data_IF_658864181403
#
_entry.id   IF_658864181403
#
_cell.length_a   1.000
_cell.length_b   1.000
_cell.length_c   1.000
_cell.angle_alpha   90.00
_cell.angle_beta   90.00
_cell.angle_gamma   90.00
#
_symmetry.space_group_name_H-M   'P 1'
#
loop_
_entity.id
_entity.type
_entity.pdbx_description
1 polymer ?
#
# COMPACT_ATOMS: atom_id res chain seq x y z
N UNK A 1 61.54 52.46 -44.20
CA UNK A 1 60.97 52.12 -43.19
C UNK A 1 59.92 52.42 -42.72
N UNK A 2 58.84 51.52 -42.04
CA UNK A 2 57.44 51.79 -41.86
C UNK A 2 56.71 51.47 -43.18
N UNK A 3 55.75 50.76 -43.18
CA UNK A 3 54.84 49.98 -42.49
C UNK A 3 54.35 48.75 -42.72
N UNK A 4 55.15 47.61 -42.37
CA UNK A 4 55.34 46.58 -42.53
C UNK A 4 54.43 45.79 -41.53
N UNK A 5 53.28 46.43 -41.03
CA UNK A 5 52.76 46.26 -39.42
C UNK A 5 50.90 46.31 -39.61
N UNK A 6 50.45 46.08 -40.43
CA UNK A 6 49.01 46.03 -41.05
C UNK A 6 48.48 44.81 -41.47
N UNK A 7 49.48 43.35 -41.94
CA UNK A 7 48.81 42.42 -42.78
C UNK A 7 48.93 40.85 -41.32
N UNK A 8 49.45 41.52 -40.58
CA UNK A 8 48.97 40.58 -39.31
C UNK A 8 48.16 40.53 -38.28
N UNK A 9 46.91 41.31 -38.37
CA UNK A 9 46.07 41.48 -37.82
C UNK A 9 44.51 40.86 -37.95
N UNK A 10 44.72 39.98 -39.06
CA UNK A 10 43.38 39.35 -40.06
C UNK A 10 43.67 38.20 -39.92
N UNK A 11 44.35 37.58 -39.16
CA UNK A 11 44.25 35.77 -39.81
C UNK A 11 44.15 35.64 -38.19
N UNK A 12 44.13 35.92 -36.95
CA UNK A 12 43.79 35.70 -35.56
C UNK A 12 42.31 35.76 -35.44
N UNK A 13 41.42 35.98 -36.60
CA UNK A 13 39.79 35.76 -36.13
C UNK A 13 38.67 34.71 -36.99
N UNK A 14 39.74 33.45 -37.10
CA UNK A 14 39.18 32.79 -37.60
C UNK A 14 39.15 31.11 -36.90
N UNK A 15 39.71 31.28 -35.85
CA UNK A 15 39.87 29.69 -35.01
C UNK A 15 38.70 29.57 -33.69
N UNK A 16 37.81 30.44 -33.58
CA UNK A 16 37.26 30.20 -32.56
C UNK A 16 35.69 30.07 -32.95
N UNK A 17 35.19 29.41 -33.45
CA UNK A 17 33.78 28.54 -33.99
C UNK A 17 34.18 27.09 -34.21
N UNK A 18 34.51 25.95 -32.99
CA UNK A 18 34.56 24.81 -33.42
C UNK A 18 34.36 24.58 -31.68
N UNK A 19 33.99 25.32 -30.81
CA UNK A 19 34.24 25.07 -29.54
C UNK A 19 32.75 24.56 -28.67
N UNK A 20 31.60 24.69 -28.98
CA UNK A 20 30.36 25.23 -28.59
C UNK A 20 28.92 24.43 -29.10
N UNK A 21 29.14 23.08 -29.56
CA UNK A 21 28.19 22.13 -29.81
C UNK A 21 28.19 20.65 -29.32
N UNK A 22 29.69 20.39 -28.85
CA UNK A 22 29.72 19.17 -28.20
C UNK A 22 28.92 18.86 -27.05
N UNK A 23 28.92 19.79 -25.96
CA UNK A 23 28.37 19.39 -24.76
C UNK A 23 26.42 19.97 -24.76
N UNK A 24 26.32 20.59 -25.79
CA UNK A 24 24.76 20.33 -26.44
C UNK A 24 23.96 19.14 -26.72
N UNK A 25 24.68 18.51 -27.96
CA UNK A 25 24.46 17.66 -28.19
C UNK A 25 24.52 16.43 -27.51
N UNK A 26 25.29 16.21 -26.27
CA UNK A 26 26.03 15.25 -25.59
C UNK A 26 24.43 15.85 -24.51
N UNK A 27 24.65 16.51 -23.90
CA UNK A 27 22.98 16.77 -23.01
C UNK A 27 21.56 16.52 -23.83
N UNK A 28 21.50 17.18 -24.72
CA UNK A 28 20.18 16.50 -25.49
C UNK A 28 20.22 15.09 -25.88
N UNK A 29 21.21 14.17 -25.94
CA UNK A 29 21.36 12.97 -26.39
C UNK A 29 21.07 12.28 -24.42
N UNK A 30 21.64 12.80 -23.77
CA UNK A 30 21.29 12.28 -22.50
C UNK A 30 19.96 12.70 -22.02
N UNK A 31 19.25 14.33 -22.01
CA UNK A 31 17.66 13.88 -22.07
C UNK A 31 17.49 13.29 -22.74
N UNK A 32 17.24 12.77 -24.01
CA UNK A 32 16.36 12.02 -24.75
C UNK A 32 16.62 11.06 -24.60
N UNK A 33 17.84 10.09 -23.85
CA UNK A 33 17.55 8.66 -23.39
C UNK A 33 17.27 9.17 -21.85
N UNK A 34 16.97 9.77 -21.09
CA UNK A 34 15.87 9.88 -19.98
C UNK A 34 14.50 9.80 -20.35
N UNK A 35 14.31 10.39 -21.09
CA UNK A 35 12.88 10.19 -21.64
C UNK A 35 12.65 9.17 -22.43
N UNK A 36 13.55 9.03 -22.87
CA UNK A 36 13.00 7.26 -23.55
C UNK A 36 13.10 6.26 -22.37
N UNK A 37 13.93 6.43 -21.43
CA UNK A 37 13.82 5.62 -20.19
C UNK A 37 13.06 6.09 -19.13
N UNK A 38 12.15 7.11 -18.93
CA UNK A 38 11.01 7.64 -18.19
C UNK A 38 9.95 6.78 -18.66
N UNK A 39 10.03 7.19 -20.67
CA UNK A 39 8.91 6.22 -21.38
C UNK A 39 8.17 4.52 -20.78
N UNK A 40 9.71 4.34 -20.81
CA UNK A 40 10.14 2.36 -20.59
C UNK A 40 9.69 2.13 -19.22
N UNK A 41 10.16 3.21 -18.75
CA UNK A 41 9.45 2.71 -17.07
C UNK A 41 7.81 2.88 -16.63
N UNK A 42 7.38 3.93 -17.17
CA UNK A 42 6.17 4.55 -17.31
C UNK A 42 5.27 3.66 -18.21
N UNK A 43 5.43 2.59 -19.24
CA UNK A 43 4.90 1.16 -20.04
C UNK A 43 4.85 0.40 -19.20
N UNK A 44 6.03 -0.13 -18.49
CA UNK A 44 6.49 -1.78 -17.78
C UNK A 44 5.41 -1.24 -16.44
N UNK A 45 5.49 -0.19 -15.51
CA UNK A 45 4.59 -0.25 -14.61
C UNK A 45 3.06 -0.51 -14.92
N UNK A 46 2.22 0.62 -16.30
CA UNK A 46 1.44 0.26 -16.91
C UNK A 46 1.11 -1.27 -16.46
N UNK A 47 1.86 -2.09 -17.90
CA UNK A 47 1.61 -3.38 -17.99
C UNK A 47 1.15 -4.25 -16.29
N UNK A 48 2.30 -3.69 -15.41
CA UNK A 48 2.10 -4.17 -14.49
C UNK A 48 1.11 -4.08 -13.47
N UNK A 49 0.45 -3.10 -14.02
CA UNK A 49 -0.90 -2.54 -12.98
C UNK A 49 -1.98 -3.38 -13.83
N UNK A 50 -2.07 -3.66 -14.99
CA UNK A 50 -2.92 -4.08 -16.25
C UNK A 50 -2.98 -6.00 -15.60
N UNK A 51 -1.82 -6.38 -15.82
CA UNK A 51 -1.59 -7.78 -14.79
C UNK A 51 -2.59 -8.31 -13.58
N UNK A 52 -2.29 -6.91 -12.75
CA UNK A 52 -2.70 -7.07 -11.27
C UNK A 52 -3.79 -7.19 -11.35
N UNK A 53 -4.51 -6.35 -12.03
CA UNK A 53 -6.25 -6.08 -12.43
C UNK A 53 -7.15 -7.50 -12.95
N UNK A 54 -6.01 -7.77 -13.89
CA UNK A 54 -6.60 -9.20 -14.19
C UNK A 54 -6.26 -10.40 -13.72
N UNK A 55 -5.44 -10.72 -13.09
CA UNK A 55 -4.95 -11.41 -12.15
C UNK A 55 -6.32 -11.51 -10.47
N UNK A 56 -6.76 -10.11 -10.26
CA UNK A 56 -7.74 -9.43 -9.06
C UNK A 56 -8.83 -10.36 -9.70
N UNK A 57 -9.19 -9.83 -11.12
CA UNK A 57 -10.35 -10.30 -11.50
C UNK A 57 -10.88 -11.94 -11.78
N UNK A 58 -9.66 -12.50 -12.05
CA UNK A 58 -9.27 -13.91 -12.02
C UNK A 58 -9.73 -14.60 -10.69
N UNK A 59 -8.72 -14.01 -9.50
CA UNK A 59 -9.65 -14.74 -8.58
C UNK A 59 -10.76 -14.37 -7.95
N UNK A 60 -11.47 -13.25 -8.32
CA UNK A 60 -12.54 -12.70 -7.69
C UNK A 60 -13.82 -14.10 -8.28
N UNK A 61 -13.64 -13.89 -9.73
CA UNK A 61 -14.04 -15.31 -10.52
C UNK A 61 -14.44 -16.42 -9.94
N UNK A 62 -13.07 -16.88 -9.83
CA UNK A 62 -13.03 -18.17 -8.82
C UNK A 62 -13.59 -18.34 -7.84
N UNK A 63 -13.58 -16.79 -6.45
CA UNK A 63 -13.97 -17.34 -5.58
C UNK A 63 -15.83 -17.27 -5.96
N UNK A 64 -15.76 -16.52 -6.46
CA UNK A 64 -17.49 -16.70 -7.18
C UNK A 64 -17.96 -18.32 -7.55
N UNK A 65 -17.18 -18.78 -7.94
CA UNK A 65 -17.13 -20.18 -8.94
C UNK A 65 -17.14 -21.55 -7.29
N UNK A 66 -16.04 -20.99 -6.16
CA UNK A 66 -16.24 -21.75 -4.80
C UNK A 66 -17.39 -21.03 -4.45
N UNK A 67 -17.89 -20.31 -4.11
CA UNK A 67 -19.07 -19.98 -3.53
C UNK A 67 -20.23 -20.54 -4.03
N UNK A 68 -20.87 -21.09 -5.41
CA UNK A 68 -21.17 -21.50 -5.60
C UNK A 68 -21.49 -23.26 -5.39
N UNK A 69 -20.62 -23.18 -5.78
CA UNK A 69 -20.34 -24.90 -5.31
C UNK A 69 -20.52 -25.31 -3.72
N UNK A 70 -19.94 -24.55 -2.88
CA UNK A 70 -20.37 -24.41 -1.16
C UNK A 70 -21.74 -24.41 -1.51
N UNK A 71 -22.19 -23.78 -2.00
CA UNK A 71 -23.62 -23.59 -2.22
C UNK A 71 -24.56 -24.89 -2.51
N UNK A 72 -23.89 -25.29 -3.47
CA UNK A 72 -24.62 -26.71 -4.14
C UNK A 72 -24.26 -28.01 -3.01
N UNK A 73 -23.08 -27.49 -2.24
CA UNK A 73 -23.20 -28.80 -1.17
C UNK A 73 -23.77 -28.63 0.20
N UNK A 74 -24.01 -27.60 0.14
CA UNK A 74 -24.92 -27.21 1.55
C UNK A 74 -26.68 -27.12 1.09
N UNK A 75 -26.96 -27.30 0.13
CA UNK A 75 -28.23 -27.61 -0.33
C UNK A 75 -28.33 -29.34 -0.37
N UNK A 76 -27.42 -29.95 -0.60
CA UNK A 76 -27.42 -31.31 -0.88
C UNK A 76 -27.53 -31.82 0.53
N UNK A 77 -26.36 -31.79 1.88
CA UNK A 77 -26.02 -31.66 2.95
C UNK A 77 -28.28 -31.21 3.91
N UNK A 78 -28.52 -30.14 3.78
CA UNK A 78 -30.03 -29.57 4.02
C UNK A 78 -31.12 -30.83 3.62
N UNK A 79 -30.78 -31.58 2.22
CA UNK A 79 -32.09 -32.45 1.57
C UNK A 79 -31.75 -33.73 2.24
N UNK A 80 -30.53 -34.16 2.83
CA UNK A 80 -30.62 -35.01 2.79
C UNK A 80 -30.26 -35.54 4.73
N UNK A 81 -30.56 -34.44 5.79
CA UNK A 81 -30.39 -34.60 7.01
C UNK A 81 -31.27 -35.63 7.55
N UNK A 82 -30.59 -36.30 8.24
CA UNK A 82 -31.64 -37.38 8.99
C UNK A 82 -31.67 -38.83 7.58
N UNK A 83 -31.07 -38.82 6.63
CA UNK A 83 -31.55 -40.22 5.95
C UNK A 83 -30.00 -40.20 5.14
N UNK A 84 -30.08 -41.34 4.48
CA UNK A 84 -28.73 -41.67 3.85
C UNK A 84 -28.37 -40.94 2.74
N UNK A 85 -27.45 -40.09 2.11
CA UNK A 85 -27.02 -40.18 0.68
C UNK A 85 -26.54 -40.61 -0.33
N UNK A 86 -27.92 -40.09 -1.49
CA UNK A 86 -27.63 -41.28 -2.41
C UNK A 86 -26.11 -41.13 -3.11
N UNK A 87 -25.77 -42.52 -3.53
CA UNK A 87 -24.45 -42.14 -4.51
C UNK A 87 -24.34 -41.70 -5.17
N UNK A 88 -25.08 -40.99 -6.10
CA UNK A 88 -24.90 -39.98 -7.26
C UNK A 88 -24.71 -38.91 -6.42
N UNK A 89 -25.50 -38.22 -5.23
CA UNK A 89 -25.01 -36.87 -4.68
C UNK A 89 -23.54 -37.18 -3.90
N UNK A 90 -23.36 -38.08 -3.27
CA UNK A 90 -21.92 -38.96 -2.55
C UNK A 90 -21.12 -38.38 -4.18
N UNK A 91 -21.42 -38.76 -5.03
CA UNK A 91 -20.44 -38.45 -6.19
C UNK A 91 -19.91 -37.09 -6.56
N UNK A 92 -21.26 -36.61 -6.86
CA UNK A 92 -21.60 -34.95 -6.84
C UNK A 92 -20.63 -34.17 -5.90
N UNK A 93 -20.54 -34.21 -4.79
CA UNK A 93 -20.59 -33.61 -3.34
C UNK A 93 -19.06 -33.24 -3.35
N UNK A 94 -18.37 -35.10 -3.90
CA UNK A 94 -16.91 -35.07 -3.55
C UNK A 94 -16.24 -34.43 -4.55
N UNK A 95 -16.64 -34.78 -6.04
CA UNK A 95 -16.03 -33.77 -7.18
C UNK A 95 -15.99 -32.08 -6.87
N UNK A 96 -16.84 -31.76 -6.30
CA UNK A 96 -17.24 -30.41 -5.74
C UNK A 96 -16.06 -30.19 -4.98
N UNK A 97 -16.02 -30.67 -3.79
CA UNK A 97 -14.85 -30.55 -2.76
C UNK A 97 -13.66 -30.44 -3.39
N UNK A 98 -13.47 -31.51 -4.06
CA UNK A 98 -11.76 -31.26 -4.87
C UNK A 98 -11.70 -30.27 -5.67
N UNK A 99 -12.72 -29.72 -6.38
CA UNK A 99 -13.02 -29.00 -7.44
C UNK A 99 -12.41 -27.20 -6.23
N UNK A 100 -13.53 -27.15 -5.13
CA UNK A 100 -13.41 -26.09 -4.36
C UNK A 100 -11.67 -26.35 -3.81
N UNK A 101 -10.76 -26.89 -3.04
CA UNK A 101 -9.64 -27.21 -3.09
C UNK A 101 -8.90 -26.67 -3.60
N UNK A 102 -8.55 -27.27 -5.12
CA UNK A 102 -7.69 -26.78 -6.40
C UNK A 102 -8.44 -25.05 -6.24
N UNK A 103 -9.29 -24.47 -6.71
CA UNK A 103 -9.44 -23.39 -6.86
C UNK A 103 -8.89 -22.80 -5.52
N UNK A 104 -9.22 -22.77 -4.27
CA UNK A 104 -8.84 -22.16 -2.96
C UNK A 104 -7.13 -22.12 -3.17
N UNK A 105 -6.57 -23.05 -3.80
CA UNK A 105 -5.24 -23.48 -3.51
C UNK A 105 -4.59 -22.60 -4.67
N UNK A 106 -5.31 -22.28 -5.57
CA UNK A 106 -4.74 -21.68 -7.08
C UNK A 106 -5.06 -20.03 -6.57
N UNK A 107 -5.88 -19.40 -6.17
CA UNK A 107 -5.87 -18.17 -5.17
C UNK A 107 -4.62 -17.99 -4.66
N UNK A 108 -4.83 -19.13 -3.54
CA UNK A 108 -3.57 -18.61 -2.78
C UNK A 108 -2.25 -17.99 -3.34
N UNK A 109 -2.05 -18.93 -4.14
CA UNK A 109 -0.65 -18.90 -4.91
C UNK A 109 -0.88 -17.59 -5.81
N UNK A 110 -2.00 -17.21 -6.48
CA UNK A 110 -1.98 -16.10 -7.07
C UNK A 110 -1.84 -14.91 -6.32
N UNK A 111 -2.69 -14.95 -5.35
CA UNK A 111 -2.30 -13.80 -4.38
C UNK A 111 -1.37 -13.96 -3.32
N UNK A 112 -0.62 -14.45 -3.30
CA UNK A 112 1.25 -14.42 -3.06
C UNK A 112 1.49 -13.95 -4.21
N UNK A 113 2.05 -14.14 -5.31
CA UNK A 113 2.23 -14.09 -6.09
C UNK A 113 2.06 -12.27 -6.60
N UNK A 114 0.65 -11.82 -6.59
CA UNK A 114 0.64 -10.36 -6.39
C UNK A 114 1.08 -9.78 -5.71
N UNK A 115 1.22 -10.29 -4.41
CA UNK A 115 1.60 -9.15 -3.30
C UNK A 115 3.03 -9.29 -3.55
N UNK A 116 4.06 -10.66 -3.70
CA UNK A 116 5.32 -10.38 -3.87
C UNK A 116 5.60 -9.47 -4.79
N UNK A 117 5.21 -9.37 -6.02
CA UNK A 117 4.95 -8.12 -7.56
C UNK A 117 4.75 -6.90 -6.82
N UNK A 118 3.72 -6.58 -6.14
CA UNK A 118 3.39 -5.53 -5.54
C UNK A 118 4.67 -5.11 -4.63
N UNK A 119 5.46 -5.81 -3.63
CA UNK A 119 6.22 -5.69 -2.83
C UNK A 119 7.74 -5.14 -3.65
N UNK A 120 7.73 -6.10 -4.81
CA UNK A 120 9.37 -5.70 -5.46
C UNK A 120 9.28 -4.33 -6.62
N UNK A 121 7.85 -4.02 -6.90
CA UNK A 121 7.61 -3.00 -7.68
C UNK A 121 7.62 -1.64 -6.60
N UNK A 122 8.39 -0.92 -7.27
CA UNK A 122 8.56 0.39 -6.53
C UNK A 122 7.48 1.55 -6.21
N UNK A 123 5.94 1.11 -6.53
CA UNK A 123 4.61 1.55 -6.86
C UNK A 123 3.93 1.44 -5.70
N UNK A 124 4.36 3.00 -4.82
CA UNK A 124 3.47 3.45 -4.11
C UNK A 124 1.58 3.03 -4.15
N UNK A 125 1.40 1.85 -4.43
CA UNK A 125 -0.21 2.05 -4.73
C UNK A 125 -0.74 1.25 -3.60
N UNK A 126 -1.11 2.13 -2.46
CA UNK A 126 -1.62 1.89 -1.18
C UNK A 126 -3.19 1.39 -1.85
N UNK A 127 -3.76 1.75 -2.73
CA UNK A 127 -4.95 0.72 -3.12
C UNK A 127 -4.95 -0.18 -3.83
N UNK A 128 -4.22 -0.65 -4.96
CA UNK A 128 -3.55 -2.14 -5.39
C UNK A 128 -3.37 -3.22 -3.59
N UNK A 129 -2.76 -2.53 -2.97
CA UNK A 129 -2.52 -3.09 -1.36
C UNK A 129 -3.99 -3.33 -0.85
N UNK A 130 -4.99 -2.38 -0.49
CA UNK A 130 -6.12 -2.70 0.16
C UNK A 130 -7.11 -3.88 -0.96
N UNK A 131 -6.56 -3.75 -2.08
CA UNK A 131 -7.31 -4.52 -2.90
C UNK A 131 -7.06 -5.59 -2.72
N UNK A 132 -5.79 -6.53 -2.63
CA UNK A 132 -5.21 -8.01 -2.00
C UNK A 132 -5.93 -7.93 -0.75
N UNK A 133 -5.82 -7.20 -0.12
CA UNK A 133 -5.81 -7.21 1.18
C UNK A 133 -7.55 -7.87 1.47
N UNK A 134 -8.42 -6.71 0.64
CA UNK A 134 -9.76 -7.74 0.49
C UNK A 134 -10.28 -8.79 -0.33
N UNK A 135 -9.30 -9.29 -0.83
CA UNK A 135 -9.58 -10.48 -1.94
C UNK A 135 -8.70 -11.37 -0.76
N UNK A 136 -7.91 -11.52 -0.27
CA UNK A 136 -7.28 -12.79 1.17
C UNK A 136 -8.64 -12.44 2.11
N UNK A 137 -9.43 -11.37 2.52
CA UNK A 137 -10.53 -11.80 3.44
C UNK A 137 -11.57 -12.34 2.60
N UNK A 138 -11.87 -12.23 1.58
CA UNK A 138 -12.55 -13.18 1.19
C UNK A 138 -12.62 -14.58 0.90
N UNK A 139 -10.89 -14.71 0.54
CA UNK A 139 -10.45 -16.45 0.82
C UNK A 139 -10.60 -17.30 1.80
N UNK A 140 -10.02 -16.22 2.89
CA UNK A 140 -10.20 -16.87 4.30
C UNK A 140 -11.94 -17.18 4.76
N UNK A 141 -12.58 -15.78 4.71
CA UNK A 141 -14.33 -16.14 4.51
C UNK A 141 -14.67 -17.78 4.20
N UNK A 142 -14.06 -17.89 3.06
CA UNK A 142 -14.95 -19.29 2.36
C UNK A 142 -13.76 -20.55 2.43
N UNK A 143 -12.47 -20.40 2.96
CA UNK A 143 -12.25 -21.59 4.13
C UNK A 143 -12.99 -21.92 5.45
N UNK A 144 -12.72 -20.76 6.07
CA UNK A 144 -14.41 -21.06 6.91
C UNK A 144 -15.65 -21.61 6.65
N UNK A 145 -16.04 -21.28 5.48
CA UNK A 145 -17.30 -22.34 4.98
C UNK A 145 -16.90 -23.34 4.74
N UNK A 146 -15.40 -23.90 4.04
CA UNK A 146 -15.10 -25.22 3.35
C UNK A 146 -15.16 -25.83 4.84
N UNK A 147 -14.75 -25.54 5.99
CA UNK A 147 -14.36 -26.17 7.23
C UNK A 147 -15.84 -26.83 7.69
N UNK A 148 -16.38 -25.57 7.93
CA UNK A 148 -18.02 -25.74 7.99
C UNK A 148 -18.89 -26.86 7.79
N UNK A 149 -18.62 -26.57 6.66
CA UNK A 149 -19.40 -27.87 5.27
C UNK A 149 -18.57 -29.16 5.47
N UNK A 150 -17.30 -29.18 5.44
CA UNK A 150 -16.56 -30.19 6.12
C UNK A 150 -17.37 -31.18 7.26
N UNK A 151 -17.83 -30.48 8.18
CA UNK A 151 -18.07 -30.90 9.71
C UNK A 151 -19.26 -31.04 9.61
N UNK A 152 -20.25 -30.65 8.73
CA UNK A 152 -21.35 -31.14 8.83
C UNK A 152 -21.53 -32.41 7.75
N UNK A 153 -20.63 -32.67 6.55
CA UNK A 153 -20.87 -34.03 5.84
C UNK A 153 -19.81 -35.03 6.94
N UNK A 154 -18.94 -34.86 7.77
CA UNK A 154 -18.62 -36.01 8.25
C UNK A 154 -19.64 -35.89 9.79
N UNK A 155 -20.42 -35.75 9.78
CA UNK A 155 -21.94 -35.69 10.77
C UNK A 155 -22.55 -36.34 9.71
N UNK A 156 -22.93 -36.68 9.20
CA UNK A 156 -23.50 -37.39 7.51
C UNK A 156 -23.00 -39.20 7.65
N UNK A 157 -21.62 -39.52 8.01
CA UNK A 157 -21.12 -40.38 8.06
C UNK A 157 -21.07 -40.12 6.29
N UNK A 158 -20.18 -39.39 5.96
CA UNK A 158 -19.49 -38.74 5.01
C UNK A 158 -18.06 -38.83 4.49
N UNK A 159 -17.25 -40.48 4.58
CA UNK A 159 -15.92 -40.31 4.57
C UNK A 159 -15.54 -40.23 3.11
N UNK A 160 -14.37 -39.46 3.28
CA UNK A 160 -13.52 -39.09 2.13
C UNK A 160 -12.19 -38.77 2.84
N UNK A 161 -11.37 -39.79 1.80
CA UNK A 161 -10.15 -39.83 1.61
C UNK A 161 -9.36 -38.92 1.27
N UNK A 162 -9.84 -37.69 0.01
CA UNK A 162 -9.26 -36.46 0.44
C UNK A 162 -9.47 -35.18 0.92
N UNK A 163 -10.13 -35.54 2.34
CA UNK A 163 -9.96 -34.73 3.58
C UNK A 163 -9.32 -34.17 4.48
N UNK A 164 -8.36 -35.48 4.14
CA UNK A 164 -7.11 -35.16 5.20
C UNK A 164 -6.09 -34.25 4.62
N UNK A 165 -5.99 -33.78 3.14
CA UNK A 165 -4.82 -33.46 2.32
C UNK A 165 -4.80 -31.80 2.72
N UNK A 166 -6.73 -31.73 2.97
CA UNK A 166 -7.31 -29.81 3.26
C UNK A 166 -6.21 -29.47 4.21
N UNK A 167 -6.62 -29.96 5.56
CA UNK A 167 -5.88 -29.77 7.03
C UNK A 167 -4.66 -29.45 7.41
N UNK A 168 -3.69 -30.19 6.72
CA UNK A 168 -2.55 -29.76 7.05
C UNK A 168 -2.06 -28.28 5.77
N UNK A 169 -2.37 -28.66 4.56
CA UNK A 169 -1.81 -26.92 3.97
C UNK A 169 -3.03 -26.02 4.23
N UNK A 170 -3.91 -26.06 5.03
CA UNK A 170 -5.10 -24.65 5.39
C UNK A 170 -4.09 -24.29 6.31
N UNK A 171 -3.88 -25.36 7.83
CA UNK A 171 -3.33 -24.45 8.80
C UNK A 171 -2.38 -24.22 8.86
N UNK A 172 -1.41 -24.40 7.64
CA UNK A 172 0.24 -24.07 8.02
C UNK A 172 0.34 -22.44 6.82
N UNK A 173 -0.80 -22.80 6.16
CA UNK A 173 -1.16 -21.28 5.66
C UNK A 173 -2.01 -20.34 6.07
N UNK A 174 -2.51 -20.27 6.93
CA UNK A 174 -3.46 -19.34 7.34
C UNK A 174 -2.82 -18.82 8.99
N UNK A 175 -1.69 -19.49 9.64
CA UNK A 175 -1.14 -18.68 10.57
C UNK A 175 -0.04 -17.98 10.10
N UNK A 176 0.79 -18.47 8.98
CA UNK A 176 1.83 -17.50 8.51
C UNK A 176 1.13 -16.26 7.67
N UNK A 177 -0.13 -16.76 6.87
CA UNK A 177 -0.67 -15.40 6.33
C UNK A 177 -1.28 -14.26 7.59
N UNK A 178 -1.96 -14.85 8.48
CA UNK A 178 -2.75 -14.13 9.51
C UNK A 178 -1.55 -13.21 10.39
N UNK A 179 -0.12 -14.07 10.36
CA UNK A 179 0.78 -13.10 11.37
C UNK A 179 1.28 -11.91 9.97
N UNK A 180 1.92 -12.02 9.12
CA UNK A 180 2.14 -11.58 7.71
C UNK A 180 0.90 -10.49 7.65
N UNK A 181 -0.17 -10.64 7.63
CA UNK A 181 -1.57 -9.82 7.53
C UNK A 181 -1.32 -8.59 8.46
N UNK A 182 -1.73 -9.34 9.49
CA UNK A 182 -1.39 -8.49 11.29
C UNK A 182 -0.15 -7.65 11.48
N UNK A 183 0.72 -7.93 10.53
CA UNK A 183 2.05 -7.40 11.00
C UNK A 183 2.33 -6.16 10.05
N UNK A 184 1.43 -6.12 8.98
CA UNK A 184 1.14 -5.49 7.57
C UNK A 184 -0.15 -4.66 7.97
N UNK A 185 -1.65 -4.87 8.62
CA UNK A 185 -1.95 -3.95 8.96
C UNK A 185 -1.65 -2.58 10.20
N UNK A 186 -0.58 -3.81 10.84
CA UNK A 186 0.15 -2.92 11.94
C UNK A 186 1.13 -1.88 10.90
N UNK A 187 1.61 -2.12 9.95
CA UNK A 187 2.30 -0.92 9.26
C UNK A 187 1.67 -0.10 8.33
N UNK A 188 0.45 -0.62 8.14
CA UNK A 188 -0.77 -0.03 7.08
C UNK A 188 -1.13 1.31 8.31
N UNK A 189 -1.44 0.75 9.38
CA UNK A 189 -1.42 1.77 10.07
C UNK A 189 -0.65 2.58 11.25
N UNK A 190 0.51 2.46 10.41
CA UNK A 190 1.59 3.43 11.41
C UNK A 190 1.49 4.52 10.46
N UNK A 191 1.98 5.93 11.86
CA UNK A 191 1.57 7.01 11.71
C UNK A 191 2.77 7.60 12.64
N UNK A 192 3.44 8.82 12.24
CA UNK A 192 4.22 9.11 13.64
C UNK A 192 3.71 10.59 13.29
N UNK A 193 3.97 11.43 14.67
CA UNK A 193 3.61 12.66 15.01
C UNK A 193 4.78 13.25 15.91
N UNK A 194 4.88 14.64 15.87
CA UNK A 194 5.89 15.70 16.61
C UNK A 194 5.07 17.02 16.83
N UNK A 195 5.16 16.84 18.23
CA UNK A 195 4.39 18.26 18.55
C UNK A 195 5.74 19.09 19.33
N UNK A 196 6.00 19.86 19.23
CA UNK A 196 6.60 21.12 20.21
C UNK A 196 6.95 22.37 19.84
N UNK A 197 7.54 23.26 20.31
CA UNK A 197 8.38 24.71 20.17
C UNK A 197 8.88 24.69 18.91
N UNK A 198 8.84 25.88 18.07
CA UNK A 198 10.02 25.88 17.04
C UNK A 198 11.18 25.71 17.30
N UNK A 199 11.99 26.02 18.17
CA UNK A 199 13.40 26.37 18.57
C UNK A 199 13.82 24.74 18.99
N UNK A 200 12.93 23.93 19.59
CA UNK A 200 12.93 22.39 20.08
C UNK A 200 12.91 21.73 18.68
N UNK A 201 11.61 22.03 17.72
CA UNK A 201 11.73 20.82 16.53
C UNK A 201 12.88 21.14 15.65
N UNK A 202 13.58 22.18 15.59
CA UNK A 202 14.62 22.95 15.21
C UNK A 202 15.84 22.08 15.59
N UNK A 203 15.90 22.33 16.78
CA UNK A 203 17.02 21.97 17.75
C UNK A 203 17.13 20.22 17.76
N UNK A 204 15.90 19.26 17.62
CA UNK A 204 15.90 18.07 17.43
C UNK A 204 16.40 17.63 15.95
N UNK A 205 16.63 18.77 15.01
CA UNK A 205 16.71 18.06 13.45
C UNK A 205 15.16 17.72 12.79
N UNK A 206 13.99 18.53 13.74
CA UNK A 206 12.87 18.00 12.61
C UNK A 206 12.44 18.92 11.77
N UNK A 207 12.54 19.93 12.15
CA UNK A 207 12.11 21.70 11.02
C UNK A 207 13.71 21.92 10.67
N UNK A 208 13.23 22.75 9.42
CA UNK A 208 14.51 23.66 8.53
C UNK A 208 14.77 24.62 9.57
N UNK A 209 16.03 24.87 10.09
CA UNK A 209 15.88 26.50 10.48
C UNK A 209 15.66 27.89 9.03
N UNK A 210 14.46 27.98 9.19
CA UNK A 210 14.66 29.39 8.14
C UNK A 210 14.11 30.62 8.99
N UNK A 211 14.56 31.60 8.19
CA UNK A 211 14.13 33.22 9.31
C UNK A 211 12.47 33.77 9.37
N UNK A 212 11.87 32.99 8.40
CA UNK A 212 10.39 33.17 8.28
C UNK A 212 9.56 32.55 8.90
N UNK A 213 8.62 32.51 10.45
CA UNK A 213 8.14 32.04 11.04
C UNK A 213 6.77 31.42 10.00
N UNK A 214 6.43 31.57 9.23
CA UNK A 214 5.02 31.12 7.69
C UNK A 214 5.86 30.18 6.96
N UNK A 215 7.03 29.77 7.17
CA UNK A 215 7.87 28.73 6.09
C UNK A 215 8.23 27.66 6.71
N UNK A 216 7.66 27.18 7.36
CA UNK A 216 8.20 26.07 8.43
C UNK A 216 8.02 24.66 7.30
N UNK A 217 9.16 24.09 7.41
CA UNK A 217 9.12 22.71 6.32
C UNK A 217 9.89 21.54 7.03
N UNK A 218 9.08 20.55 6.93
CA UNK A 218 9.79 19.62 7.48
C UNK A 218 11.19 19.48 6.99
N UNK A 219 12.41 18.92 7.34
CA UNK A 219 13.83 18.98 6.69
C UNK A 219 13.65 17.49 5.64
N UNK A 220 14.60 17.41 4.92
CA UNK A 220 14.70 16.15 4.12
C UNK A 220 15.03 15.21 4.98
N UNK A 221 16.38 15.10 5.63
CA UNK A 221 17.05 14.11 6.26
C UNK A 221 16.60 14.28 8.11
N UNK A 222 15.14 14.49 7.88
CA UNK A 222 14.16 15.37 9.57
C UNK A 222 14.57 13.57 10.56
N UNK A 223 15.19 13.96 11.86
CA UNK A 223 15.09 13.04 13.03
C UNK A 223 13.97 12.30 12.90
N UNK A 224 13.92 10.84 13.10
CA UNK A 224 12.38 10.25 12.98
C UNK A 224 12.39 9.74 14.27
N UNK A 225 13.32 9.57 14.99
CA UNK A 225 13.38 9.04 16.49
C UNK A 225 12.66 10.22 17.43
N UNK A 226 12.47 11.69 17.07
CA UNK A 226 12.24 12.65 17.31
C UNK A 226 10.38 12.27 17.60
N UNK A 227 9.56 11.99 16.12
CA UNK A 227 8.70 11.34 16.79
C UNK A 227 7.90 10.12 17.49
N UNK A 228 6.74 10.60 18.04
CA UNK A 228 6.17 9.23 18.37
C UNK A 228 5.14 8.21 17.54
N UNK A 229 5.60 7.37 17.42
CA UNK A 229 4.75 6.75 16.34
C UNK A 229 3.39 6.12 17.24
N UNK A 230 1.90 5.80 16.18
CA UNK A 230 0.50 5.76 16.38
C UNK A 230 -0.09 4.70 15.51
N UNK A 231 -0.76 4.11 15.86
CA UNK A 231 -1.55 3.48 15.22
C UNK A 231 -2.67 4.93 14.73
N UNK A 232 -3.06 4.65 13.54
CA UNK A 232 -4.20 5.95 13.37
C UNK A 232 -5.25 5.08 13.16
N UNK A 233 -5.69 3.52 13.10
CA UNK A 233 -7.08 3.08 13.46
C UNK A 233 -7.63 3.11 14.84
N UNK A 234 -6.45 3.65 15.64
CA UNK A 234 -6.94 3.74 17.42
C UNK A 234 -7.02 5.48 17.57
N UNK A 235 -6.40 6.06 16.63
CA UNK A 235 -6.29 7.47 16.93
C UNK A 235 -7.05 8.72 16.38
N UNK A 236 -8.09 9.03 17.26
CA UNK A 236 -9.09 9.64 17.17
C UNK A 236 -8.39 11.38 17.29
N UNK A 237 -7.83 11.43 18.02
CA UNK A 237 -7.07 13.03 18.16
C UNK A 237 -5.83 12.59 19.19
N UNK A 238 -5.02 14.19 18.77
CA UNK A 238 -3.35 14.15 19.22
C UNK A 238 -3.17 15.13 20.30
N UNK A 239 -3.44 15.16 21.71
CA UNK A 239 -3.21 16.29 22.28
C UNK A 239 -1.81 17.28 22.61
N UNK A 240 -1.96 18.06 22.17
CA UNK A 240 -0.95 18.86 21.79
C UNK A 240 -0.05 19.93 23.34
N UNK A 241 -1.17 19.86 24.32
CA UNK A 241 -0.29 19.89 26.08
C UNK A 241 0.49 21.85 25.89
N UNK A 242 -0.31 22.64 24.87
CA UNK A 242 0.16 23.83 24.74
C UNK A 242 -0.78 25.06 25.66
N UNK A 243 0.07 25.70 25.97
CA UNK A 243 -0.30 26.93 26.54
C UNK A 243 -0.46 28.37 25.45
N UNK A 244 -0.98 27.73 24.22
CA UNK A 244 -0.97 28.97 23.22
C UNK A 244 -1.25 28.16 21.71
N UNK A 245 -1.07 28.92 20.69
CA UNK A 245 -1.85 28.33 19.66
C UNK A 245 -0.69 27.50 18.74
N UNK A 246 -1.56 26.75 18.13
CA UNK A 246 -1.16 25.58 17.85
C UNK A 246 -1.36 25.85 16.08
N UNK A 247 -0.10 24.96 14.98
CA UNK A 247 -0.46 24.85 13.50
C UNK A 247 0.16 23.94 12.77
N UNK A 248 -0.49 23.24 12.40
CA UNK A 248 0.17 22.01 11.62
C UNK A 248 0.80 22.42 10.46
N UNK A 249 1.81 22.13 10.61
CA UNK A 249 3.19 22.27 9.24
C UNK A 249 3.09 21.44 8.05
N UNK A 250 2.83 20.25 8.05
CA UNK A 250 2.89 19.26 7.25
C UNK A 250 1.69 19.30 6.60
N UNK A 251 1.64 18.77 5.26
CA UNK A 251 0.73 18.67 4.44
C UNK A 251 -0.27 17.82 4.45
N UNK A 252 -1.78 18.43 5.17
CA UNK A 252 -3.06 17.71 5.66
C UNK A 252 -4.05 18.36 4.73
N UNK A 253 -5.01 17.59 4.47
CA UNK A 253 -6.55 18.48 3.73
C UNK A 253 -7.28 18.99 4.97
N UNK A 254 -7.61 20.53 4.83
CA UNK A 254 -7.77 21.27 6.44
C UNK A 254 -9.10 20.02 6.63
N UNK A 255 -10.15 20.04 5.43
CA UNK A 255 -11.57 19.46 6.11
C UNK A 255 -10.79 17.74 6.88
N UNK A 256 -9.62 17.66 6.77
CA UNK A 256 -10.03 16.11 7.79
C UNK A 256 -9.17 16.18 8.89
N UNK A 257 -9.23 17.47 9.56
CA UNK A 257 -8.72 17.55 11.08
C UNK A 257 -9.39 19.42 11.47
N UNK A 258 -9.59 19.57 13.00
CA UNK A 258 -9.97 20.57 13.25
C UNK A 258 -8.95 20.41 14.69
N UNK A 259 -8.56 22.27 14.69
CA UNK A 259 -7.76 21.92 16.52
C UNK A 259 -8.83 22.56 17.20
N UNK A 260 -8.64 21.72 18.37
CA UNK A 260 -9.73 22.34 19.39
C UNK A 260 -8.76 23.33 20.49
N UNK A 261 -9.55 24.56 20.47
CA UNK A 261 -9.04 25.41 21.81
C UNK A 261 -9.85 25.61 23.19
N UNK A 262 -9.11 26.12 23.97
CA UNK A 262 -9.82 26.62 25.00
C UNK A 262 -10.32 28.25 25.00
N UNK A 263 -11.03 28.20 25.80
CA UNK A 263 -11.38 29.31 26.11
C UNK A 263 -10.81 30.54 25.91
N UNK A 264 -9.41 30.56 26.28
CA UNK A 264 -8.37 31.45 26.03
C UNK A 264 -7.80 31.22 25.32
N UNK A 265 -7.96 30.33 24.03
CA UNK A 265 -7.35 30.66 22.68
C UNK A 265 -6.31 29.36 22.16
N UNK A 266 -5.87 28.36 23.35
CA UNK A 266 -5.06 27.67 23.70
C UNK A 266 -5.53 26.28 22.80
N UNK A 267 -4.32 26.08 21.72
CA UNK A 267 -4.54 24.91 21.36
C UNK A 267 -4.23 23.42 22.51
N UNK A 268 -5.71 22.59 22.74
CA UNK A 268 -5.56 21.63 23.37
C UNK A 268 -5.10 20.04 22.80
N UNK A 269 -5.99 19.98 21.48
CA UNK A 269 -5.92 18.96 20.58
C UNK A 269 -6.05 19.15 19.11
N UNK A 270 -5.77 17.92 18.34
CA UNK A 270 -5.78 17.57 17.24
C UNK A 270 -6.65 17.18 16.87
N UNK A 271 -8.13 17.26 16.30
CA UNK A 271 -8.98 16.05 16.37
C UNK A 271 -8.80 15.70 14.83
N UNK A 272 -9.08 14.71 14.55
CA UNK A 272 -9.01 14.14 13.11
C UNK A 272 -10.65 13.86 12.43
N UNK A 273 -11.14 14.27 11.93
CA UNK A 273 -12.42 14.00 11.70
C UNK A 273 -12.42 13.07 10.58
N UNK A 274 -11.33 13.19 9.50
CA UNK A 274 -11.28 11.90 8.37
C UNK A 274 -9.85 11.25 8.48
N UNK A 275 -9.74 10.34 9.04
CA UNK A 275 -8.67 9.51 9.37
C UNK A 275 -7.83 9.03 8.14
N UNK A 276 -8.52 8.63 6.97
CA UNK A 276 -8.07 8.20 5.92
C UNK A 276 -7.85 9.37 4.74
N UNK A 277 -8.59 10.16 5.24
CA UNK A 277 -8.37 11.51 4.20
C UNK A 277 -6.79 12.36 4.62
N UNK A 278 -7.01 12.28 5.90
CA UNK A 278 -6.21 13.17 7.01
C UNK A 278 -4.53 12.41 6.90
N UNK A 279 -4.51 11.13 6.87
CA UNK A 279 -3.40 10.73 6.33
C UNK A 279 -3.28 10.40 5.19
N UNK A 280 -3.15 10.66 4.11
CA UNK A 280 -3.55 10.12 2.49
C UNK A 280 -2.11 11.73 2.13
N UNK A 281 -2.00 12.30 2.67
CA UNK A 281 -0.98 13.06 2.43
C UNK A 281 0.47 12.86 2.63
N UNK A 282 0.54 12.90 3.82
CA UNK A 282 1.70 12.34 4.96
C UNK A 282 1.40 11.66 6.23
N UNK A 283 2.25 10.68 6.40
CA UNK A 283 2.17 9.79 7.49
C UNK A 283 3.39 10.63 8.82
N UNK A 284 4.03 11.34 8.55
CA UNK A 284 4.36 12.05 9.52
C UNK A 284 3.45 13.82 9.45
N UNK A 285 2.89 13.97 11.05
CA UNK A 285 2.11 15.09 11.20
C UNK A 285 3.24 15.87 12.20
N UNK A 286 3.47 16.74 12.16
CA UNK A 286 4.06 18.05 12.91
C UNK A 286 3.48 19.12 12.93
N UNK A 287 3.19 19.48 14.19
CA UNK A 287 2.33 20.98 15.16
C UNK A 287 3.40 21.10 15.88
N UNK A 288 3.31 22.68 15.31
CA UNK A 288 4.00 23.83 16.12
C UNK A 288 3.16 24.25 16.92
N UNK A 289 3.79 24.23 18.61
CA UNK A 289 3.01 25.03 19.46
C UNK A 289 3.68 26.48 19.92
N UNK A 290 3.17 27.10 20.34
CA UNK A 290 3.76 28.89 20.72
C UNK A 290 3.79 28.65 22.13
#
# INVERSE_FOLDING_TARGET
MKKAKVFWSALSLLLIVGGCNTGSKQKIAQLQSSIDSIAAESEQKSKLINEFFASINAIEESLANVKNREKAIGESVKNYVGTEIPSDARERINEDILAINDLMSRNREQIAKLSASLKKSNIHAAELQRIIQSTEQKLRERDSTVLLLKSQLETLNFSVDSLSVVVEELNASNDELAELVASKDAKLNEAWFAVGKRSELIDNHVLENRLLERNYRLRRDFNREYFTAINISQTDSIPLFSNGSGVVVTSHPHDSYRLEEDSKGNARMLVITDKEVFWSASRFLVVVVK
#
